data_IF_703913336280
#
_entry.id   IF_703913336280
#
_cell.length_a   1.000
_cell.length_b   1.000
_cell.length_c   1.000
_cell.angle_alpha   90.00
_cell.angle_beta   90.00
_cell.angle_gamma   90.00
#
_symmetry.space_group_name_H-M   'P 1'
#
loop_
_entity.id
_entity.type
_entity.pdbx_description
1 polymer ?
#
# COMPACT_ATOMS: atom_id res chain seq x y z
N UNK A 1 -40.68 1.54 3.53
CA UNK A 1 -39.98 1.83 5.30
C UNK A 1 -39.42 0.52 5.37
N UNK A 2 -39.66 -0.83 4.79
CA UNK A 2 -38.83 -2.31 5.48
C UNK A 2 -37.54 -1.71 4.42
N UNK A 3 -37.30 -1.37 3.34
CA UNK A 3 -36.41 -1.40 2.61
C UNK A 3 -35.10 -0.38 2.86
N UNK A 4 -35.53 1.22 3.56
CA UNK A 4 -35.08 1.89 3.78
C UNK A 4 -34.49 1.88 5.37
N UNK A 5 -35.04 0.81 6.21
CA UNK A 5 -34.62 -0.07 7.36
C UNK A 5 -33.65 -1.32 7.30
N UNK A 6 -33.79 -1.54 6.63
CA UNK A 6 -32.54 -2.93 5.80
C UNK A 6 -31.04 -2.41 5.38
N UNK A 7 -31.40 -1.41 4.95
CA UNK A 7 -30.67 -0.18 4.53
C UNK A 7 -29.81 0.12 5.51
N UNK A 8 -30.56 1.20 6.56
CA UNK A 8 -29.61 1.46 7.82
C UNK A 8 -29.18 0.26 8.81
N UNK A 9 -29.68 -0.32 8.81
CA UNK A 9 -29.30 -1.57 9.26
C UNK A 9 -27.80 -1.88 8.91
N UNK A 10 -27.77 -2.46 7.45
CA UNK A 10 -26.52 -2.52 6.48
C UNK A 10 -25.63 -1.88 7.07
N UNK A 11 -25.81 -0.33 6.70
CA UNK A 11 -25.03 0.69 6.88
C UNK A 11 -23.89 0.91 8.30
N UNK A 12 -25.20 0.34 9.46
CA UNK A 12 -24.69 0.38 10.82
C UNK A 12 -23.78 -1.14 11.39
N UNK A 13 -24.05 -2.30 10.12
CA UNK A 13 -23.36 -3.51 10.41
C UNK A 13 -21.85 -3.35 9.74
N UNK A 14 -21.75 -2.19 8.75
CA UNK A 14 -20.78 -2.39 7.94
C UNK A 14 -19.99 -1.29 8.70
N UNK A 15 -20.11 -0.56 9.12
CA UNK A 15 -19.25 0.56 10.19
C UNK A 15 -18.65 0.10 11.63
N UNK A 16 -19.50 -0.95 12.40
CA UNK A 16 -18.88 -1.52 13.51
C UNK A 16 -18.08 -2.55 12.83
N UNK A 17 -18.50 -3.40 11.46
CA UNK A 17 -17.22 -3.73 11.24
C UNK A 17 -15.92 -3.35 10.65
N UNK A 18 -16.04 -2.05 9.94
CA UNK A 18 -14.89 -1.08 9.80
C UNK A 18 -14.07 -0.32 11.07
N UNK A 19 -14.88 -0.25 11.95
CA UNK A 19 -14.14 -0.24 13.28
C UNK A 19 -13.09 -0.93 13.92
N UNK A 20 -14.07 -2.65 13.82
CA UNK A 20 -13.13 -3.64 14.02
C UNK A 20 -12.27 -3.82 13.36
N UNK A 21 -12.36 -3.60 11.88
CA UNK A 21 -10.89 -4.00 11.27
C UNK A 21 -9.50 -2.91 11.61
N UNK A 22 -10.15 -1.75 11.49
CA UNK A 22 -9.51 -0.89 12.14
C UNK A 22 -8.43 -0.75 12.91
N UNK A 23 -9.36 -0.66 14.26
CA UNK A 23 -8.83 -1.74 15.88
C UNK A 23 -7.85 -3.16 15.27
N UNK A 24 -8.31 -3.96 14.72
CA UNK A 24 -6.99 -5.25 14.76
C UNK A 24 -6.07 -4.28 13.51
N UNK A 25 -6.08 -3.58 12.57
CA UNK A 25 -4.93 -3.09 12.30
C UNK A 25 -4.13 -2.26 12.67
N UNK A 26 -4.62 -1.55 14.07
CA UNK A 26 -4.10 -0.86 15.21
C UNK A 26 -2.74 -1.24 15.56
N UNK A 27 -3.25 -2.74 16.44
CA UNK A 27 -2.89 -3.71 16.69
C UNK A 27 -2.03 -4.46 15.75
N UNK A 28 -2.23 -4.85 14.40
CA UNK A 28 -0.90 -5.42 14.12
C UNK A 28 0.29 -4.85 13.65
N UNK A 29 -0.46 -3.36 13.50
CA UNK A 29 1.20 -2.28 13.07
C UNK A 29 1.63 -2.06 14.44
N UNK A 30 1.24 -2.32 15.45
CA UNK A 30 1.68 -1.83 16.95
C UNK A 30 2.79 -2.91 17.34
N UNK A 31 2.52 -4.46 16.88
CA UNK A 31 2.92 -5.20 16.83
C UNK A 31 3.51 -6.61 16.69
N UNK A 32 4.01 -6.22 15.16
CA UNK A 32 4.50 -6.65 14.12
C UNK A 32 5.50 -6.86 14.44
N UNK A 33 6.53 -6.07 15.01
CA UNK A 33 7.75 -5.72 14.93
C UNK A 33 8.80 -6.79 16.33
N UNK A 34 7.55 -7.61 17.35
CA UNK A 34 8.02 -7.52 18.38
C UNK A 34 7.46 -9.56 18.49
N UNK A 35 8.54 -10.35 18.80
CA UNK A 35 8.19 -12.06 18.48
C UNK A 35 7.19 -12.06 19.73
N UNK A 36 7.25 -11.93 20.59
CA UNK A 36 6.48 -12.27 22.00
C UNK A 36 4.69 -11.73 21.64
N UNK A 37 4.87 -11.11 20.61
CA UNK A 37 3.53 -10.82 20.34
C UNK A 37 3.22 -11.16 19.06
N UNK A 38 4.45 -11.79 18.20
CA UNK A 38 3.44 -12.00 16.50
C UNK A 38 2.57 -13.50 16.75
N UNK A 39 2.41 -14.13 17.25
CA UNK A 39 1.22 -14.88 17.85
C UNK A 39 -0.32 -14.33 18.59
N UNK A 40 -0.25 -13.21 18.96
CA UNK A 40 -1.43 -12.74 18.91
C UNK A 40 -1.65 -11.83 17.64
N UNK A 41 -0.65 -11.30 17.13
CA UNK A 41 -1.06 -10.55 15.59
C UNK A 41 -0.92 -11.64 14.50
N UNK A 42 -0.95 -13.11 14.76
CA UNK A 42 -1.57 -13.77 13.48
C UNK A 42 -2.51 -14.25 14.18
N UNK A 43 -3.62 -14.06 15.56
CA UNK A 43 -4.47 -14.62 15.60
C UNK A 43 -5.80 -13.24 15.24
N UNK A 44 -5.04 -12.17 15.55
CA UNK A 44 -5.92 -11.41 15.04
C UNK A 44 -5.86 -11.01 13.77
N UNK A 45 -4.73 -11.24 12.91
CA UNK A 45 -5.12 -11.17 10.94
C UNK A 45 -5.95 -12.49 10.57
N UNK A 46 -5.87 -13.75 11.85
CA UNK A 46 -7.35 -14.96 11.29
C UNK A 46 -8.44 -14.06 11.61
N UNK A 47 -8.63 -13.92 12.45
CA UNK A 47 -9.93 -12.65 12.83
C UNK A 47 -10.37 -12.08 11.51
N UNK A 48 -9.67 -11.42 11.25
CA UNK A 48 -9.77 -10.26 10.23
C UNK A 48 -10.31 -10.84 8.77
N UNK A 49 -9.29 -12.13 8.87
CA UNK A 49 -9.79 -12.72 7.05
C UNK A 49 -10.63 -13.48 7.48
N UNK A 50 -11.78 -14.05 8.57
CA UNK A 50 -13.02 -14.30 8.48
C UNK A 50 -13.81 -13.21 9.12
N UNK A 51 -13.87 -11.88 9.02
CA UNK A 51 -14.49 -10.72 8.86
C UNK A 51 -14.92 -10.33 7.30
N UNK A 52 -13.76 -10.73 6.63
CA UNK A 52 -13.59 -10.37 5.19
C UNK A 52 -14.76 -11.20 4.27
N UNK A 53 -14.35 -12.87 4.49
CA UNK A 53 -14.71 -13.87 4.29
C UNK A 53 -16.60 -13.72 4.13
N UNK A 54 -17.24 -13.58 5.45
CA UNK A 54 -18.82 -12.73 5.87
C UNK A 54 -18.77 -11.95 4.91
N UNK A 55 -18.28 -10.68 4.22
CA UNK A 55 -18.43 -9.40 3.39
C UNK A 55 -18.58 -9.94 2.01
N UNK A 56 -17.87 -11.37 1.74
CA UNK A 56 -17.81 -11.40 0.35
C UNK A 56 -19.49 -11.75 -0.42
N UNK A 57 -20.65 -11.57 0.10
CA UNK A 57 -21.83 -11.53 -0.66
C UNK A 57 -22.05 -10.60 -1.59
N UNK A 58 -22.46 -11.02 -3.11
CA UNK A 58 -22.33 -10.05 -4.00
C UNK A 58 -23.18 -8.48 -3.99
N UNK A 59 -22.52 -8.13 -3.47
CA UNK A 59 -23.20 -6.73 -3.32
C UNK A 59 -23.38 -6.10 -4.72
N UNK A 60 -24.52 -5.67 -5.08
CA UNK A 60 -24.68 -4.48 -6.06
C UNK A 60 -23.20 -3.47 -6.19
N UNK A 61 -22.40 -3.24 -5.33
CA UNK A 61 -21.41 -2.35 -5.32
C UNK A 61 -20.28 -3.12 -6.00
N UNK A 62 -19.65 -2.52 -6.51
CA UNK A 62 -18.11 -2.71 -7.33
C UNK A 62 -16.99 -2.35 -6.71
N UNK A 63 -16.23 -3.40 -5.62
CA UNK A 63 -15.20 -2.82 -5.13
C UNK A 63 -14.10 -3.14 -5.64
N UNK A 64 -12.93 -2.31 -5.57
CA UNK A 64 -11.76 -2.63 -6.17
C UNK A 64 -11.15 -3.90 -5.77
N UNK A 65 -10.52 -4.54 -6.34
CA UNK A 65 -9.81 -6.04 -6.16
C UNK A 65 -8.51 -5.87 -5.92
N UNK A 66 -7.88 -6.05 -4.69
CA UNK A 66 -6.31 -5.26 -4.27
C UNK A 66 -5.86 -6.59 -3.66
N UNK A 67 -5.24 -6.76 -4.75
CA UNK A 67 -4.08 -8.58 -3.95
C UNK A 67 -3.27 -8.43 -4.62
N UNK A 68 -1.69 -8.22 -3.78
CA UNK A 68 -0.46 -8.37 -3.94
C UNK A 68 0.39 -9.17 -4.41
N UNK A 69 0.85 -9.66 -5.55
CA UNK A 69 1.49 -11.34 -4.92
C UNK A 69 3.00 -10.81 -5.46
N UNK A 70 3.81 -11.10 -4.96
CA UNK A 70 5.09 -10.98 -5.05
C UNK A 70 5.49 -11.76 -6.49
N UNK A 71 6.75 -12.02 -7.33
CA UNK A 71 6.98 -12.49 -8.39
C UNK A 71 7.87 -13.51 -7.51
N UNK A 72 8.70 -12.69 -6.63
CA UNK A 72 9.58 -13.60 -6.11
C UNK A 72 9.43 -13.79 -4.63
N UNK A 73 10.32 -15.09 -3.79
CA UNK A 73 10.57 -14.83 -2.28
C UNK A 73 11.40 -14.06 -1.58
N UNK A 74 10.49 -13.55 -0.75
CA UNK A 74 11.80 -12.70 0.24
C UNK A 74 12.74 -13.43 0.86
N UNK A 75 14.20 -13.56 0.77
CA UNK A 75 14.97 -13.70 1.76
C UNK A 75 15.48 -13.65 3.07
N UNK A 76 16.01 -14.32 4.09
CA UNK A 76 16.15 -13.90 5.06
C UNK A 76 16.43 -12.23 5.60
N UNK A 77 17.62 -11.89 4.77
CA UNK A 77 18.03 -10.36 4.60
C UNK A 77 17.40 -9.25 4.11
N UNK A 78 16.75 -8.58 4.69
CA UNK A 78 15.62 -7.92 3.55
C UNK A 78 16.72 -6.33 3.57
N UNK A 79 16.67 -6.11 4.95
CA UNK A 79 17.00 -4.46 4.82
C UNK A 79 17.98 -3.78 5.93
N UNK A 80 19.19 -3.28 5.85
CA UNK A 80 19.61 -2.89 6.64
C UNK A 80 20.33 -1.23 6.53
N UNK A 81 19.31 -0.79 7.51
CA UNK A 81 20.15 0.84 7.30
C UNK A 81 21.20 1.11 8.59
N UNK A 82 22.04 2.21 8.12
CA UNK A 82 23.20 2.62 8.97
C UNK A 82 23.13 3.89 9.36
N UNK A 83 23.28 4.58 10.38
CA UNK A 83 23.88 6.08 10.55
C UNK A 83 22.94 6.96 9.61
N UNK A 84 21.88 6.93 8.98
CA UNK A 84 21.59 7.55 7.89
C UNK A 84 21.12 9.14 8.08
N UNK A 85 21.66 10.03 8.14
CA UNK A 85 21.33 11.35 8.42
C UNK A 85 21.13 12.06 6.91
N UNK A 86 19.72 13.04 7.29
CA UNK A 86 19.61 14.00 5.70
C UNK A 86 19.09 14.63 6.47
N UNK A 87 19.46 16.43 5.86
CA UNK A 87 19.11 17.63 5.78
C UNK A 87 18.80 18.25 4.39
N UNK A 88 17.13 18.99 5.17
CA UNK A 88 16.33 19.41 4.02
C UNK A 88 16.33 20.79 4.47
N UNK A 89 16.88 22.08 3.49
CA UNK A 89 16.39 23.32 3.90
C UNK A 89 16.78 24.05 5.01
N UNK A 90 17.94 23.46 5.11
CA UNK A 90 18.83 23.22 7.03
C UNK A 90 18.50 23.26 7.85
N UNK A 91 17.08 22.48 8.14
CA UNK A 91 16.68 21.18 8.32
C UNK A 91 16.66 19.99 9.19
N UNK A 92 17.73 19.44 10.18
CA UNK A 92 17.66 17.71 9.82
C UNK A 92 17.06 16.84 10.46
N UNK A 93 16.05 16.59 9.00
CA UNK A 93 15.08 15.54 9.00
C UNK A 93 15.34 13.63 9.46
N UNK A 94 16.30 13.87 9.24
CA UNK A 94 16.31 12.36 9.38
C UNK A 94 18.13 12.51 10.48
N UNK A 95 18.02 12.28 11.87
CA UNK A 95 19.30 12.01 12.05
C UNK A 95 20.03 10.37 13.56
N UNK A 96 20.67 10.18 12.40
CA UNK A 96 21.22 8.99 13.17
C UNK A 96 20.69 8.08 12.92
N UNK A 97 19.52 7.44 12.05
CA UNK A 97 18.64 6.50 11.85
C UNK A 97 19.19 5.48 11.42
N UNK A 98 19.25 4.23 12.10
CA UNK A 98 19.97 2.83 12.09
C UNK A 98 18.93 1.82 12.78
N UNK A 99 18.22 1.06 11.86
CA UNK A 99 17.59 -0.75 11.68
C UNK A 99 17.74 -1.64 10.69
N UNK A 100 16.91 -2.58 10.93
CA UNK A 100 17.18 -3.83 10.20
C UNK A 100 15.78 -4.55 10.10
N UNK A 101 15.66 -4.81 9.06
CA UNK A 101 14.20 -5.63 9.05
C UNK A 101 14.42 -6.86 8.15
N UNK A 102 13.69 -8.07 8.65
CA UNK A 102 13.41 -9.44 8.24
C UNK A 102 12.35 -9.75 7.43
N UNK A 103 12.24 -10.54 6.97
CA UNK A 103 11.57 -10.86 5.82
C UNK A 103 9.98 -11.12 6.37
N UNK A 104 9.07 -11.53 7.63
CA UNK A 104 8.43 -11.14 8.04
C UNK A 104 7.59 -9.69 8.56
N UNK A 105 8.02 -8.57 8.33
CA UNK A 105 8.05 -7.22 9.11
C UNK A 105 7.32 -6.68 8.14
N UNK A 106 6.41 -5.96 9.01
CA UNK A 106 5.01 -5.35 8.60
C UNK A 106 5.27 -3.66 9.85
N UNK A 107 6.24 -2.91 9.36
CA UNK A 107 6.20 -1.77 10.11
C UNK A 107 5.83 -0.39 9.70
N UNK A 108 5.05 0.15 10.93
CA UNK A 108 4.32 1.14 10.55
C UNK A 108 4.94 2.15 11.11
N UNK A 109 5.21 3.60 10.64
CA UNK A 109 6.17 4.79 11.07
C UNK A 109 5.31 5.46 12.02
N UNK A 110 5.56 5.70 12.61
CA UNK A 110 4.71 6.64 13.63
C UNK A 110 5.29 8.03 13.88
N UNK A 111 5.05 9.52 13.68
CA UNK A 111 5.54 10.38 14.26
C UNK A 111 5.11 11.72 13.95
N UNK A 112 4.98 12.73 14.74
CA UNK A 112 4.56 14.12 14.18
C UNK A 112 4.98 14.61 12.87
N UNK A 113 6.33 13.66 12.86
CA UNK A 113 6.94 14.34 11.37
C UNK A 113 7.25 13.75 10.33
N UNK A 114 6.06 14.16 9.40
CA UNK A 114 5.75 13.39 8.18
C UNK A 114 6.77 13.65 7.06
N UNK A 115 7.26 14.71 7.01
CA UNK A 115 8.66 14.99 6.16
C UNK A 115 9.67 13.82 6.85
N UNK A 116 9.96 13.59 7.79
CA UNK A 116 11.33 12.94 7.96
C UNK A 116 10.72 11.40 7.22
N UNK A 117 9.90 10.95 7.74
CA UNK A 117 9.19 9.79 6.91
C UNK A 117 9.43 10.01 5.45
N UNK A 118 8.68 10.22 4.87
CA UNK A 118 8.86 10.69 3.62
C UNK A 118 9.82 10.68 2.61
N UNK A 119 10.53 11.61 3.35
CA UNK A 119 12.38 11.31 3.38
C UNK A 119 13.16 10.16 3.13
N UNK A 120 13.28 9.66 4.15
CA UNK A 120 13.04 8.29 4.34
C UNK A 120 12.72 6.88 3.85
N UNK A 121 11.43 7.04 2.91
CA UNK A 121 11.29 6.39 2.05
C UNK A 121 11.84 6.59 0.53
N UNK A 122 11.83 7.80 0.32
CA UNK A 122 12.60 8.50 -0.72
C UNK A 122 14.17 7.97 -0.78
N UNK A 123 14.71 7.83 0.10
CA UNK A 123 15.98 7.48 0.13
C UNK A 123 15.97 6.62 -0.28
N UNK A 124 15.27 5.31 0.88
CA UNK A 124 14.79 4.01 0.21
C UNK A 124 14.92 3.33 -0.64
N UNK A 125 14.27 4.06 -2.01
CA UNK A 125 13.78 3.71 -3.08
C UNK A 125 15.10 4.54 -4.08
N UNK A 126 15.79 4.92 -3.65
CA UNK A 126 16.70 5.76 -4.67
C UNK A 126 16.33 6.93 -5.30
N UNK A 127 15.41 7.63 -5.07
CA UNK A 127 14.92 9.32 -5.35
C UNK A 127 15.57 10.13 -4.89
N UNK A 128 16.17 9.88 -3.53
CA UNK A 128 17.55 10.70 -3.26
C UNK A 128 18.65 10.29 -2.59
N UNK A 129 19.70 11.30 -2.23
CA UNK A 129 21.08 10.64 -1.50
C UNK A 129 21.04 11.25 0.10
N UNK A 130 21.31 10.18 0.86
CA UNK A 130 21.63 10.52 2.39
C UNK A 130 23.04 11.75 2.48
N UNK A 131 22.61 12.54 3.69
CA UNK A 131 24.10 12.87 3.85
C UNK A 131 25.19 12.20 4.53
N UNK A 132 24.61 11.49 5.26
CA UNK A 132 25.67 10.60 5.97
C UNK A 132 24.53 9.19 6.08
N UNK A 133 25.56 8.24 6.25
CA UNK A 133 25.37 6.70 6.68
C UNK A 133 25.06 5.87 5.21
N UNK A 134 24.39 4.97 5.46
CA UNK A 134 23.86 4.19 4.63
C UNK A 134 22.91 3.00 4.30
N UNK A 135 22.81 2.54 3.19
CA UNK A 135 21.20 1.31 3.11
C UNK A 135 21.52 0.24 2.19
N UNK A 136 20.83 -0.94 2.50
CA UNK A 136 21.37 -1.81 1.49
C UNK A 136 20.23 -2.82 1.77
N UNK A 137 19.59 -2.71 0.98
CA UNK A 137 18.13 -3.76 0.33
C UNK A 137 19.15 -5.40 0.72
N UNK A 138 18.58 -6.54 0.72
CA UNK A 138 18.84 -7.86 0.23
C UNK A 138 18.56 -8.07 -1.40
N UNK A 139 19.25 -8.95 -1.56
CA UNK A 139 19.40 -9.75 -3.20
C UNK A 139 18.21 -10.04 -3.81
N UNK A 140 17.11 -10.36 -2.97
CA UNK A 140 16.38 -11.16 -3.03
C UNK A 140 14.61 -10.16 -3.36
N UNK A 141 15.19 -8.84 -3.00
CA UNK A 141 14.25 -7.79 -2.54
C UNK A 141 13.56 -7.60 -3.90
N UNK A 142 12.69 -6.66 -4.37
CA UNK A 142 12.03 -5.14 -5.15
C UNK A 142 10.96 -4.68 -4.56
N UNK A 143 11.02 -3.56 -4.72
CA UNK A 143 10.44 -2.00 -3.96
C UNK A 143 9.38 -1.74 -4.40
N UNK A 144 8.41 -1.75 -4.49
CA UNK A 144 7.29 -0.88 -5.06
C UNK A 144 7.18 0.53 -4.08
N UNK A 145 6.78 1.31 -4.55
CA UNK A 145 6.52 3.29 -3.70
C UNK A 145 5.24 3.20 -4.32
N UNK A 146 4.32 3.80 -3.02
CA UNK A 146 3.48 4.46 -3.10
C UNK A 146 3.37 6.12 -2.51
N UNK A 147 4.02 6.81 -3.24
CA UNK A 147 4.51 8.33 -2.90
C UNK A 147 3.01 8.95 -2.47
N UNK A 148 3.57 10.27 -1.07
CA UNK A 148 2.76 11.29 -0.78
C UNK A 148 2.23 12.13 -1.68
N UNK A 149 3.27 12.57 -2.65
CA UNK A 149 2.79 13.32 -3.95
C UNK A 149 3.00 12.40 -4.95
N UNK A 150 2.20 12.52 -6.14
CA UNK A 150 1.99 11.29 -7.02
C UNK A 150 1.86 12.58 -8.24
N UNK A 151 2.25 13.67 -8.41
CA UNK A 151 2.48 14.64 -9.50
C UNK A 151 2.87 14.48 -10.60
N UNK A 152 4.03 13.81 -9.83
CA UNK A 152 5.54 13.14 -11.36
C UNK A 152 4.83 12.33 -12.01
N UNK A 153 4.27 11.13 -11.28
CA UNK A 153 4.13 10.11 -11.98
C UNK A 153 2.72 10.33 -12.88
N UNK A 154 2.16 11.24 -12.82
CA UNK A 154 0.92 11.36 -13.79
C UNK A 154 1.13 12.74 -15.14
N UNK A 155 2.32 13.24 -14.73
CA UNK A 155 3.02 14.63 -15.62
C UNK A 155 3.26 14.20 -17.15
N UNK A 156 2.22 13.01 -17.84
CA UNK A 156 2.53 13.29 -18.85
C UNK A 156 1.38 12.78 -20.04
N UNK A 157 1.77 12.61 -21.17
CA UNK A 157 0.63 12.23 -21.88
C UNK A 157 -0.15 10.65 -22.32
N UNK A 158 1.16 10.35 -21.44
CA UNK A 158 -0.08 8.48 -21.52
C UNK A 158 -1.20 7.87 -21.27
N UNK A 159 -1.83 7.12 -22.34
CA UNK A 159 -3.06 6.64 -22.01
C UNK A 159 -2.91 5.55 -20.71
N UNK A 160 -4.31 5.21 -19.94
CA UNK A 160 -3.84 4.76 -18.51
C UNK A 160 -3.01 3.62 -18.95
N UNK A 161 -3.85 2.48 -19.94
CA UNK A 161 -2.78 1.74 -20.12
C UNK A 161 -1.47 1.23 -20.76
N UNK A 162 -1.36 2.39 -21.16
CA UNK A 162 0.16 2.47 -21.75
C UNK A 162 0.97 2.73 -20.28
N UNK A 163 0.78 3.91 -19.70
CA UNK A 163 1.27 4.20 -18.41
C UNK A 163 1.09 2.84 -17.49
N UNK A 164 0.58 1.88 -17.60
CA UNK A 164 0.77 0.58 -16.81
C UNK A 164 1.46 -0.04 -17.27
N UNK A 165 1.32 -0.06 -18.54
CA UNK A 165 2.44 -1.46 -19.16
C UNK A 165 3.54 -0.80 -18.96
N UNK A 166 4.02 -0.23 -18.96
CA UNK A 166 5.92 0.18 -18.32
C UNK A 166 6.26 -0.50 -17.44
N UNK A 167 5.43 -0.24 -16.19
CA UNK A 167 5.48 -1.59 -15.25
C UNK A 167 5.56 -3.04 -14.92
N UNK A 168 4.86 -3.21 -16.19
CA UNK A 168 4.54 -5.02 -16.27
C UNK A 168 5.44 -6.01 -17.09
N UNK A 169 5.70 -6.74 -16.18
CA UNK A 169 7.39 -8.24 -17.38
C UNK A 169 6.19 -8.44 -18.57
N UNK A 170 4.51 -8.75 -17.96
CA UNK A 170 3.58 -9.11 -19.53
C UNK A 170 3.44 -7.51 -20.22
N UNK A 171 3.97 -7.53 -21.10
CA UNK A 171 3.17 -5.84 -22.21
C UNK A 171 2.27 -6.54 -23.28
N UNK A 172 1.22 -7.54 -22.92
CA UNK A 172 -0.18 -7.90 -22.96
C UNK A 172 -1.05 -6.59 -23.02
N UNK A 173 -1.45 -6.25 -23.60
CA UNK A 173 -2.87 -5.16 -23.31
C UNK A 173 -4.00 -5.71 -22.55
N UNK A 174 -3.97 -7.14 -22.92
CA UNK A 174 -5.42 -7.57 -22.49
C UNK A 174 -4.73 -8.01 -20.81
N UNK A 175 -3.48 -8.33 -20.08
CA UNK A 175 -3.18 -8.20 -18.96
C UNK A 175 -3.36 -7.47 -18.48
N UNK A 176 -2.75 -6.58 -19.35
CA UNK A 176 -2.75 -5.00 -18.39
C UNK A 176 -4.10 -4.28 -17.92
N UNK A 177 -5.27 -4.32 -18.93
CA UNK A 177 -6.53 -3.73 -18.79
C UNK A 177 -6.80 -5.06 -17.51
N UNK A 178 -7.09 -5.86 -17.71
CA UNK A 178 -7.05 -7.31 -16.16
C UNK A 178 -6.96 -6.45 -15.47
N UNK A 179 -6.14 -5.99 -14.61
CA UNK A 179 -5.74 -4.80 -13.41
C UNK A 179 -6.75 -3.81 -13.54
N UNK A 180 -6.24 -3.28 -14.57
CA UNK A 180 -7.46 -1.70 -14.50
C UNK A 180 -8.92 -2.25 -14.04
N UNK A 181 -9.13 -3.35 -14.89
CA UNK A 181 -11.01 -3.44 -14.71
C UNK A 181 -11.07 -4.38 -12.79
N UNK A 182 -9.70 -4.59 -12.36
CA UNK A 182 -9.82 -5.09 -11.51
C UNK A 182 -9.84 -3.37 -10.08
N UNK A 183 -9.02 -2.45 -10.61
CA UNK A 183 -8.82 -1.28 -10.21
C UNK A 183 -10.64 -0.60 -10.30
N UNK A 184 -11.64 -1.20 -11.27
CA UNK A 184 -13.09 -0.15 -11.15
C UNK A 184 -12.73 0.61 -12.44
N UNK A 185 -12.12 0.54 -13.05
CA UNK A 185 -11.58 1.32 -14.29
C UNK A 185 -12.25 0.38 -15.85
N UNK A 186 -13.32 0.78 -16.21
CA UNK A 186 -14.15 0.87 -17.10
C UNK A 186 -13.11 0.08 -18.59
N UNK A 187 -13.36 -0.69 -19.86
CA UNK A 187 -12.64 -0.99 -20.68
C UNK A 187 -12.25 0.10 -21.88
N UNK A 188 -13.52 1.29 -21.85
CA UNK A 188 -13.44 2.59 -22.34
C UNK A 188 -12.16 3.46 -21.56
N UNK A 189 -12.14 3.20 -20.23
CA UNK A 189 -11.04 4.61 -19.74
C UNK A 189 -9.84 4.35 -19.78
N UNK A 190 -9.07 3.05 -20.43
CA UNK A 190 -7.78 2.56 -20.87
C UNK A 190 -7.45 3.73 -21.56
N UNK A 191 -8.22 4.40 -22.18
CA UNK A 191 -7.58 4.94 -23.23
C UNK A 191 -7.32 6.83 -22.68
N UNK A 192 -7.84 6.97 -21.68
CA UNK A 192 -8.22 8.69 -21.13
C UNK A 192 -6.89 8.52 -20.60
N UNK A 193 -6.10 10.09 -20.68
CA UNK A 193 -5.00 10.18 -20.35
C UNK A 193 -4.93 10.11 -18.85
N UNK A 194 -3.09 10.14 -18.30
CA UNK A 194 -3.37 9.88 -17.18
C UNK A 194 -3.25 11.60 -16.50
N UNK A 195 -2.88 12.38 -16.94
CA UNK A 195 -3.18 13.74 -16.78
C UNK A 195 -4.58 14.64 -16.07
N UNK A 196 -5.51 13.55 -16.90
CA UNK A 196 -6.88 13.99 -16.39
C UNK A 196 -7.52 13.39 -15.47
N UNK A 197 -6.69 12.44 -14.77
CA UNK A 197 -7.52 11.65 -13.55
C UNK A 197 -7.97 12.20 -12.54
N UNK A 198 -8.62 12.28 -11.78
CA UNK A 198 -8.96 12.35 -10.67
C UNK A 198 -8.17 11.80 -9.18
N UNK A 199 -7.88 12.43 -8.27
CA UNK A 199 -7.33 12.33 -7.13
C UNK A 199 -7.57 10.60 -6.64
N UNK A 200 -8.78 10.15 -6.92
CA UNK A 200 -9.05 8.61 -6.09
C UNK A 200 -8.35 8.19 -7.68
N UNK A 201 -8.72 8.31 -8.76
CA UNK A 201 -8.69 7.73 -9.75
C UNK A 201 -6.71 7.30 -10.21
N UNK A 202 -6.15 8.75 -9.67
CA UNK A 202 -4.37 8.53 -9.34
C UNK A 202 -4.10 7.20 -8.31
N UNK A 203 -5.10 7.12 -7.74
CA UNK A 203 -4.65 6.46 -6.46
C UNK A 203 -4.81 5.41 -6.74
N UNK A 204 -5.94 5.13 -7.24
CA UNK A 204 -6.39 3.39 -8.35
C UNK A 204 -5.23 3.19 -9.21
N UNK A 205 -4.99 3.82 -9.89
CA UNK A 205 -3.72 3.65 -10.63
C UNK A 205 -2.42 3.33 -10.08
N UNK A 206 -2.00 4.05 -8.84
CA UNK A 206 -0.56 3.77 -8.58
C UNK A 206 -0.84 2.21 -7.77
N UNK A 207 -2.05 1.88 -6.93
CA UNK A 207 -2.13 0.71 -6.68
C UNK A 207 -1.85 -0.52 -7.71
N UNK A 208 -2.25 -0.48 -8.43
CA UNK A 208 -2.95 -1.07 -9.93
C UNK A 208 -1.12 -1.48 -10.59
N UNK A 209 -0.24 -0.44 -10.47
CA UNK A 209 1.27 -0.20 -10.60
C UNK A 209 1.74 -0.93 -9.58
N UNK A 210 1.74 -1.18 -8.27
CA UNK A 210 2.49 -1.82 -7.43
C UNK A 210 1.49 -3.18 -7.62
N UNK A 211 0.30 -3.64 -7.87
CA UNK A 211 0.44 -4.94 -7.73
C UNK A 211 0.98 -5.39 -8.73
N UNK A 212 0.92 -4.71 -10.14
CA UNK A 212 1.36 -5.01 -11.56
C UNK A 212 2.48 -5.29 -11.28
N UNK A 213 4.16 -4.85 -10.11
CA UNK A 213 5.04 -4.84 -10.73
C UNK A 213 6.02 -6.52 -9.80
N UNK A 214 4.92 -6.95 -9.14
CA UNK A 214 4.74 -8.24 -8.62
C UNK A 214 6.24 -7.81 -7.11
N UNK A 215 6.15 -6.70 -6.91
CA UNK A 215 7.27 -6.39 -5.69
C UNK A 215 6.96 -7.38 -4.51
N UNK A 216 8.07 -7.50 -3.47
CA UNK A 216 7.85 -8.14 -2.46
C UNK A 216 8.24 -7.23 -1.00
N UNK A 217 8.16 -6.24 -1.68
CA UNK A 217 8.46 -4.73 -0.28
C UNK A 217 7.50 -4.03 -0.96
N UNK A 218 6.55 -3.25 -0.03
CA UNK A 218 5.88 -2.13 -0.25
C UNK A 218 5.94 -1.29 0.66
N UNK A 219 6.37 0.07 0.34
CA UNK A 219 6.61 1.34 0.57
C UNK A 219 5.20 2.55 0.88
N UNK A 220 4.45 2.69 1.50
CA UNK A 220 3.39 3.17 0.96
C UNK A 220 3.35 4.43 2.38
N UNK A 221 3.29 5.82 1.66
CA UNK A 221 3.35 7.12 2.19
C UNK A 221 1.53 7.48 1.96
N UNK A 222 0.89 7.65 2.84
CA UNK A 222 -0.17 8.15 3.41
C UNK A 222 -1.14 7.42 1.80
N UNK A 223 -1.44 6.25 1.81
CA UNK A 223 -1.88 5.61 0.64
C UNK A 223 -3.95 5.96 0.90
N UNK A 224 -3.96 6.21 2.10
CA UNK A 224 -5.47 6.22 2.26
C UNK A 224 -6.30 7.57 1.91
N UNK A 225 -5.39 8.63 1.56
CA UNK A 225 -6.16 10.02 1.85
C UNK A 225 -6.84 10.82 0.89
N UNK A 226 -6.60 9.81 -0.33
CA UNK A 226 -7.78 10.25 -1.52
C UNK A 226 -8.74 8.93 -1.86
N UNK A 227 -8.74 8.02 -0.78
CA UNK A 227 -9.60 6.62 -1.31
C UNK A 227 -11.22 6.71 -0.62
N UNK A 228 -12.26 6.22 -0.77
CA UNK A 228 -13.24 6.11 -0.21
C UNK A 228 -13.25 4.69 0.82
N UNK A 229 -14.13 4.94 2.04
CA UNK A 229 -14.21 3.68 2.78
C UNK A 229 -13.98 2.37 2.05
N UNK A 230 -14.65 1.74 1.11
CA UNK A 230 -14.38 0.54 0.06
C UNK A 230 -13.40 0.12 -0.13
N UNK A 231 -12.84 1.38 -1.24
CA UNK A 231 -11.17 1.32 -1.31
C UNK A 231 -10.38 1.15 -0.31
N UNK A 232 -10.15 1.76 0.55
CA UNK A 232 -9.36 1.98 1.96
C UNK A 232 -9.52 0.26 2.53
N UNK A 233 -11.15 -0.48 2.96
CA UNK A 233 -10.91 -1.76 3.11
C UNK A 233 -10.22 -2.61 2.03
N UNK A 234 -10.32 -2.54 0.95
CA UNK A 234 -10.26 -3.38 -0.05
C UNK A 234 -8.28 -3.36 0.18
N UNK A 235 -8.08 -2.49 0.12
CA UNK A 235 -6.30 -1.98 0.34
C UNK A 235 -6.03 -2.95 2.25
N UNK A 236 -6.75 -2.53 2.74
CA UNK A 236 -6.18 -3.39 3.71
C UNK A 236 -6.10 -4.35 3.76
N UNK A 237 -7.43 -5.35 3.43
CA UNK A 237 -7.42 -6.31 2.74
C UNK A 237 -6.34 -7.10 2.14
N UNK A 238 -5.88 -6.07 1.35
CA UNK A 238 -4.48 -6.86 0.36
C UNK A 238 -3.76 -6.74 1.33
N UNK A 239 -2.92 -5.64 1.91
CA UNK A 239 -1.80 -5.22 2.48
C UNK A 239 -2.32 -6.89 3.59
N UNK A 240 -2.95 -7.19 5.05
CA UNK A 240 -2.90 -8.06 5.43
C UNK A 240 -2.29 -9.29 4.62
N UNK A 241 -2.89 -9.56 3.52
CA UNK A 241 -3.03 -10.98 3.15
C UNK A 241 -1.07 -10.92 2.49
N UNK A 242 -0.73 -9.85 2.17
CA UNK A 242 0.38 -9.73 1.72
C UNK A 242 1.55 -10.60 2.12
N UNK A 243 2.45 -11.38 1.21
CA UNK A 243 3.80 -12.22 2.53
C UNK A 243 4.57 -11.36 2.74
N UNK A 244 5.26 -10.47 1.78
CA UNK A 244 6.08 -9.62 1.95
C UNK A 244 6.43 -8.67 3.14
N UNK A 245 6.81 -7.82 2.93
CA UNK A 245 7.46 -6.85 3.86
C UNK A 245 6.70 -5.96 3.32
N UNK A 246 6.25 -4.81 4.44
CA UNK A 246 5.44 -3.56 4.23
C UNK A 246 6.05 -2.34 5.46
N UNK A 247 6.72 -1.37 4.53
CA UNK A 247 6.41 -0.27 5.32
C UNK A 247 5.90 1.14 4.92
N UNK A 248 4.91 1.47 6.00
CA UNK A 248 3.58 2.35 5.82
C UNK A 248 3.99 3.49 6.78
N UNK A 249 3.04 4.29 6.88
CA UNK A 249 3.33 5.75 7.27
C UNK A 249 1.60 5.13 8.52
N UNK A 250 1.41 5.76 9.48
CA UNK A 250 0.35 5.51 10.42
C UNK A 250 0.16 6.57 10.98
N UNK A 251 -1.07 7.12 10.90
CA UNK A 251 -1.37 8.43 11.76
C UNK A 251 -2.24 8.02 12.85
#
# INVERSE_FOLDING_TARGET
ESSQLLIKQMKEANKKKEEKIKELQEFISRFSANASKSKQATSRKRALEKIQLDDMRPSSRKYPYIDFRPNREIGNEVLMVENLSKTIDGVKVLDNISFTLGHDDKVAFVGANEQAITTLFKILVGEMEPDEGNYKWGVTTSQAYFPKDNTAEFDNDLTITDWLTQYSEIKDATYVRGFLGRMLFPGEDGIKRVRVLSGGEKVRCLLSKMMISGANILLLDEPTNHLDMESITALNNGLIKFPGVILFTSH
#
